data_IF_834842458255
#
_entry.id   IF_834842458255
#
_cell.length_a   1.000
_cell.length_b   1.000
_cell.length_c   1.000
_cell.angle_alpha   90.00
_cell.angle_beta   90.00
_cell.angle_gamma   90.00
#
_symmetry.space_group_name_H-M   'P 1'
#
loop_
_entity.id
_entity.type
_entity.pdbx_description
1 polymer ?
#
# COMPACT_ATOMS: atom_id res chain seq x y z
N UNK A 1 -56.85 -27.17 -7.38
CA UNK A 1 -55.36 -27.58 -7.83
C UNK A 1 -54.19 -27.39 -7.11
N UNK A 2 -53.07 -27.94 -7.10
CA UNK A 2 -51.34 -27.76 -7.11
C UNK A 2 -51.05 -26.94 -8.25
N UNK A 3 -50.09 -25.85 -7.64
CA UNK A 3 -48.82 -26.44 -8.56
C UNK A 3 -47.75 -25.23 -7.61
N UNK A 4 -47.13 -25.46 -7.08
CA UNK A 4 -45.95 -24.69 -6.54
C UNK A 4 -45.31 -23.69 -7.36
N UNK A 5 -44.89 -22.62 -7.76
CA UNK A 5 -43.32 -22.42 -8.42
C UNK A 5 -42.38 -21.64 -6.98
N UNK A 6 -41.56 -22.50 -8.01
CA UNK A 6 -40.23 -23.00 -7.37
C UNK A 6 -39.65 -21.40 -7.23
N UNK A 7 -39.08 -20.90 -6.25
CA UNK A 7 -38.15 -20.12 -5.82
C UNK A 7 -36.51 -20.31 -6.38
N UNK A 8 -36.33 -19.97 -7.74
CA UNK A 8 -34.63 -19.83 -7.47
C UNK A 8 -33.67 -19.03 -6.82
N UNK A 9 -33.09 -19.47 -5.48
CA UNK A 9 -32.35 -18.81 -5.20
C UNK A 9 -30.93 -18.45 -5.39
N UNK A 10 -30.24 -17.80 -6.58
CA UNK A 10 -28.73 -17.45 -6.90
C UNK A 10 -28.43 -17.40 -5.66
N UNK A 11 -27.45 -18.38 -4.68
CA UNK A 11 -26.41 -18.25 -4.37
C UNK A 11 -25.53 -17.91 -4.65
N UNK A 12 -24.83 -16.47 -5.02
CA UNK A 12 -23.89 -16.16 -4.89
C UNK A 12 -22.89 -16.40 -3.60
N UNK A 13 -22.00 -17.62 -3.66
CA UNK A 13 -21.15 -18.10 -2.83
C UNK A 13 -20.03 -17.29 -2.89
N UNK A 14 -19.24 -16.42 -2.50
CA UNK A 14 -17.76 -16.30 -1.76
C UNK A 14 -17.32 -15.29 -3.27
N UNK A 15 -17.15 -13.46 -2.87
CA UNK A 15 -16.68 -13.18 -3.17
C UNK A 15 -16.28 -12.46 -2.56
N UNK A 16 -15.80 -13.07 -0.85
CA UNK A 16 -15.52 -12.50 0.41
C UNK A 16 -13.99 -11.99 -0.13
N UNK A 17 -13.75 -10.80 -0.67
CA UNK A 17 -12.41 -10.26 -0.73
C UNK A 17 -12.44 -9.79 0.84
N UNK A 18 -11.51 -10.63 1.64
CA UNK A 18 -10.45 -10.37 2.80
C UNK A 18 -10.36 -8.65 2.36
N UNK A 19 -11.15 -7.59 3.57
CA UNK A 19 -10.67 -6.30 3.79
C UNK A 19 -9.14 -6.18 4.11
N UNK A 20 -7.97 -5.63 3.44
CA UNK A 20 -6.62 -4.89 3.65
C UNK A 20 -7.01 -4.47 4.99
N UNK A 21 -8.05 -3.95 5.35
CA UNK A 21 -8.62 -2.82 6.14
C UNK A 21 -7.83 -2.38 7.04
N UNK A 22 -6.90 -3.35 7.88
CA UNK A 22 -6.31 -2.92 9.07
C UNK A 22 -4.69 -2.79 9.50
N UNK A 23 -4.44 -2.82 8.02
CA UNK A 23 -2.79 -2.69 8.15
C UNK A 23 -2.30 -1.03 8.32
N UNK A 24 -2.70 -0.65 9.77
CA UNK A 24 -2.11 0.76 10.19
C UNK A 24 -1.03 1.48 9.66
N UNK A 25 -0.11 0.79 8.88
CA UNK A 25 1.46 0.97 8.70
C UNK A 25 0.73 2.40 7.34
N UNK A 26 0.11 2.16 6.61
CA UNK A 26 0.26 3.29 5.61
C UNK A 26 -0.18 4.51 6.30
N UNK A 27 -1.38 4.42 6.87
CA UNK A 27 -1.75 5.76 7.70
C UNK A 27 -0.29 6.60 8.40
N UNK A 28 0.21 5.87 9.10
CA UNK A 28 1.31 5.70 10.10
C UNK A 28 2.51 6.30 9.37
N UNK A 29 3.02 5.86 8.47
CA UNK A 29 4.14 6.56 7.65
C UNK A 29 3.61 8.00 6.86
N UNK A 30 2.12 8.40 6.32
CA UNK A 30 1.87 8.90 6.19
C UNK A 30 1.52 10.15 6.92
N UNK A 31 1.43 10.15 8.19
CA UNK A 31 0.97 11.08 9.38
C UNK A 31 2.56 11.26 10.11
N UNK A 32 3.06 10.26 10.03
CA UNK A 32 4.48 10.30 10.47
C UNK A 32 5.98 11.37 9.85
N UNK A 33 5.54 11.01 8.49
CA UNK A 33 6.56 11.71 7.93
C UNK A 33 5.87 13.09 7.10
N UNK A 34 4.72 13.45 7.46
CA UNK A 34 3.42 14.04 6.31
C UNK A 34 3.60 14.43 4.85
N UNK A 35 3.38 12.59 4.54
CA UNK A 35 3.35 12.28 3.36
C UNK A 35 1.92 13.25 2.21
N UNK A 36 2.42 13.78 1.56
CA UNK A 36 0.77 14.33 0.80
C UNK A 36 1.35 14.64 -0.46
N UNK A 37 0.21 15.33 -1.72
CA UNK A 37 1.12 15.68 -2.81
C UNK A 37 1.75 16.02 -2.92
N UNK A 38 2.29 17.40 -2.37
CA UNK A 38 3.79 18.10 -2.06
C UNK A 38 4.74 17.43 -1.73
N UNK A 39 5.13 16.44 -1.16
CA UNK A 39 5.84 15.73 -0.74
C UNK A 39 6.17 14.83 0.44
N UNK A 40 6.84 15.59 1.40
CA UNK A 40 7.00 15.02 2.57
C UNK A 40 7.27 16.57 3.00
N UNK A 41 6.37 16.30 4.67
CA UNK A 41 7.33 17.70 5.54
C UNK A 41 8.36 16.94 6.65
N UNK A 42 8.46 16.17 6.46
CA UNK A 42 9.46 15.96 7.29
C UNK A 42 10.89 15.34 6.29
N UNK A 43 11.84 15.75 6.28
CA UNK A 43 12.75 15.38 5.61
C UNK A 43 13.52 14.00 5.67
N UNK A 44 13.68 12.99 4.06
CA UNK A 44 13.53 11.77 4.19
C UNK A 44 14.88 11.64 3.59
N UNK A 45 15.79 10.83 4.09
CA UNK A 45 17.04 10.95 2.97
C UNK A 45 16.79 10.42 1.84
N UNK A 46 17.23 10.72 0.86
CA UNK A 46 17.13 10.57 -0.84
C UNK A 46 17.75 8.81 -0.84
N UNK A 47 17.20 7.88 -1.56
CA UNK A 47 18.82 6.72 -2.20
C UNK A 47 18.35 6.66 -3.80
N UNK A 48 19.83 6.79 -4.10
CA UNK A 48 19.85 6.78 -5.65
C UNK A 48 19.86 5.35 -6.31
N UNK A 49 18.79 4.35 -5.81
CA UNK A 49 18.89 3.37 -6.42
C UNK A 49 17.38 2.77 -5.76
N UNK A 50 16.56 2.22 -6.40
CA UNK A 50 15.53 1.27 -5.78
C UNK A 50 15.77 -0.12 -4.77
N UNK A 51 15.22 0.44 -4.12
CA UNK A 51 15.65 -0.31 -2.49
C UNK A 51 15.28 -1.75 -3.22
N UNK A 52 16.25 -3.29 -2.70
CA UNK A 52 16.18 -4.36 -2.66
C UNK A 52 15.79 -5.19 -1.27
N UNK A 53 15.23 -5.04 -0.84
CA UNK A 53 14.43 -5.33 0.56
C UNK A 53 14.60 -6.96 0.59
N UNK A 54 14.84 -7.57 2.39
CA UNK A 54 14.45 -9.15 1.82
C UNK A 54 13.61 -9.46 2.23
N UNK A 55 12.92 -10.46 1.82
CA UNK A 55 11.31 -10.64 1.66
C UNK A 55 10.95 -11.69 3.03
N UNK A 56 9.78 -11.58 3.85
CA UNK A 56 8.82 -11.21 2.97
C UNK A 56 8.65 -9.65 3.30
N UNK A 57 8.15 -8.66 2.23
CA UNK A 57 7.53 -7.00 1.92
C UNK A 57 6.55 -7.43 1.61
N UNK A 58 6.38 -6.05 2.19
CA UNK A 58 4.83 -5.17 1.90
C UNK A 58 4.88 -4.13 0.93
N UNK A 59 4.44 -4.10 -0.24
CA UNK A 59 3.78 -3.14 -1.41
C UNK A 59 2.71 -1.98 -0.55
N UNK A 60 2.77 -1.26 -0.29
CA UNK A 60 1.75 -0.54 0.35
C UNK A 60 1.41 1.18 -0.64
N UNK A 61 -0.10 1.28 -1.15
CA UNK A 61 0.09 2.71 -1.46
C UNK A 61 0.05 3.65 -0.49
N UNK A 62 0.28 4.91 -0.05
CA UNK A 62 0.35 5.66 0.83
C UNK A 62 -0.64 7.10 0.09
N UNK A 63 -1.70 6.87 0.98
CA UNK A 63 -2.98 7.85 0.32
C UNK A 63 -2.83 9.88 0.28
N UNK A 64 -2.83 10.44 -0.22
CA UNK A 64 -2.77 11.83 0.13
C UNK A 64 -3.58 12.44 0.58
N UNK A 65 -3.21 12.42 1.84
CA UNK A 65 -4.07 13.10 3.21
C UNK A 65 -4.61 14.11 3.10
N UNK A 66 -4.05 15.21 2.70
CA UNK A 66 -4.16 16.08 2.00
C UNK A 66 -4.99 16.84 0.82
N UNK A 67 -5.90 15.61 0.95
CA UNK A 67 -6.32 15.79 -0.67
C UNK A 67 -5.83 15.03 -2.11
N UNK A 68 -6.37 15.21 -3.57
CA UNK A 68 -5.48 15.02 -4.46
C UNK A 68 -5.30 15.94 -5.82
N UNK A 69 -4.27 16.33 -5.95
CA UNK A 69 -3.81 16.97 -7.32
C UNK A 69 -3.68 16.38 -8.15
N UNK A 70 -4.03 16.85 -9.22
CA UNK A 70 -3.57 15.82 -11.19
C UNK A 70 -2.33 15.88 -11.06
N UNK A 71 -1.61 17.08 -10.91
CA UNK A 71 -0.20 16.96 -10.95
C UNK A 71 0.94 17.04 -9.88
N UNK A 72 -0.04 16.35 -8.98
CA UNK A 72 0.61 15.91 -7.69
C UNK A 72 1.31 14.54 -7.37
N UNK A 73 2.53 14.95 -6.34
CA UNK A 73 2.99 13.39 -6.31
C UNK A 73 2.28 12.20 -5.83
N UNK A 74 2.48 11.21 -6.18
CA UNK A 74 1.89 9.65 -5.71
C UNK A 74 2.82 8.69 -4.65
N UNK A 75 2.79 8.72 -3.74
CA UNK A 75 3.53 7.67 -3.15
C UNK A 75 3.20 6.00 -2.70
N UNK A 76 4.13 5.50 -2.43
CA UNK A 76 4.37 4.05 -2.58
C UNK A 76 5.29 3.74 -1.07
N UNK A 77 4.80 2.67 -0.48
CA UNK A 77 5.93 1.93 0.39
C UNK A 77 6.43 0.91 0.17
N UNK A 78 7.82 0.05 -0.37
CA UNK A 78 8.53 -0.87 0.10
C UNK A 78 8.22 -1.32 1.43
N UNK A 79 8.21 -2.12 2.18
CA UNK A 79 8.31 -2.27 3.84
C UNK A 79 9.11 -3.82 4.27
N UNK A 80 9.77 -3.74 4.26
CA UNK A 80 10.82 -5.42 4.84
C UNK A 80 10.31 -5.28 6.26
N UNK A 81 9.75 -6.66 6.46
CA UNK A 81 9.03 -7.19 7.55
C UNK A 81 10.41 -7.84 8.63
N UNK A 82 10.94 -8.39 8.03
CA UNK A 82 12.34 -8.88 8.50
C UNK A 82 12.97 -7.69 8.97
N UNK A 83 13.19 -6.26 8.43
CA UNK A 83 14.43 -5.13 8.80
C UNK A 83 13.55 -4.06 9.40
N UNK A 84 11.89 -4.30 9.37
CA UNK A 84 10.89 -3.25 9.79
C UNK A 84 11.60 -2.13 9.83
N UNK A 85 12.11 -2.22 8.49
CA UNK A 85 12.36 -0.77 7.68
C UNK A 85 11.37 -0.68 5.99
N UNK A 86 11.14 0.68 6.35
CA UNK A 86 10.51 1.31 5.04
C UNK A 86 11.10 2.01 3.90
N UNK A 87 11.06 1.62 2.46
CA UNK A 87 11.42 2.51 1.65
C UNK A 87 10.49 3.31 0.67
N UNK A 88 10.31 4.74 0.46
CA UNK A 88 8.85 5.82 0.07
C UNK A 88 9.23 5.45 -1.33
N UNK A 89 8.45 5.15 -2.17
CA UNK A 89 8.80 5.65 -3.71
C UNK A 89 7.86 6.77 -4.09
N UNK A 90 8.70 8.23 -4.78
CA UNK A 90 7.67 9.38 -4.97
C UNK A 90 7.68 9.36 -6.58
N UNK A 91 6.39 9.14 -7.20
CA UNK A 91 6.30 9.57 -8.73
C UNK A 91 5.30 10.65 -8.80
N UNK A 92 5.60 11.48 -9.86
CA UNK A 92 4.69 12.51 -10.58
C UNK A 92 5.40 13.43 -10.09
N UNK A 93 4.65 14.70 -9.92
CA UNK A 93 4.71 15.88 -9.76
C UNK A 93 4.96 16.85 -11.47
N UNK A 94 4.99 17.82 -11.22
CA UNK A 94 5.13 18.58 -12.74
C UNK A 94 6.41 17.84 -13.54
N UNK A 95 7.34 17.90 -12.88
CA UNK A 95 8.64 17.06 -13.78
C UNK A 95 8.53 16.02 -13.53
N UNK A 96 7.94 15.36 -13.25
CA UNK A 96 7.74 13.75 -13.56
C UNK A 96 9.01 13.14 -12.83
N UNK A 97 8.73 13.50 -11.71
CA UNK A 97 9.85 12.49 -10.74
C UNK A 97 9.66 10.96 -10.44
N UNK A 98 11.12 10.52 -9.96
CA UNK A 98 11.13 8.93 -10.05
C UNK A 98 11.93 8.57 -8.59
N UNK A 99 11.60 9.13 -7.31
CA UNK A 99 12.61 9.01 -6.58
C UNK A 99 12.41 8.12 -5.18
N UNK A 100 12.96 7.66 -4.60
CA UNK A 100 13.64 6.35 -3.57
C UNK A 100 13.91 7.11 -2.44
N UNK A 101 13.20 6.82 -1.38
CA UNK A 101 13.77 7.86 0.24
C UNK A 101 13.58 6.33 1.51
N UNK A 102 14.83 6.63 2.18
CA UNK A 102 14.64 5.71 3.72
C UNK A 102 16.08 5.15 3.43
N UNK A 103 16.43 3.87 3.93
CA UNK A 103 15.30 3.59 5.19
C UNK A 103 14.92 4.17 6.01
N UNK A 104 13.49 3.94 6.29
CA UNK A 104 12.71 4.59 7.49
C UNK A 104 12.56 3.52 8.84
N UNK A 105 12.68 3.35 9.76
CA UNK A 105 12.24 2.71 10.81
C UNK A 105 10.39 2.75 10.80
N UNK A 106 10.58 1.49 11.08
CA UNK A 106 8.78 0.82 11.54
C UNK A 106 8.30 0.63 12.51
N UNK A 107 7.43 0.73 13.28
CA UNK A 107 6.66 0.47 14.54
C UNK A 107 6.62 -1.06 14.48
N UNK A 108 7.17 -1.96 14.93
CA UNK A 108 6.50 -3.28 15.29
C UNK A 108 4.55 -2.99 15.68
N UNK A 109 3.86 -2.16 16.32
CA UNK A 109 2.45 -2.17 16.41
C UNK A 109 2.03 -1.50 15.21
N UNK A 110 2.95 -0.88 14.54
CA UNK A 110 2.02 -0.55 12.80
C UNK A 110 1.66 -1.47 12.04
N UNK A 111 2.64 -2.60 12.18
CA UNK A 111 2.61 -4.46 11.72
C UNK A 111 1.29 -4.56 11.73
N UNK A 112 0.79 -4.72 12.93
CA UNK A 112 -0.34 -5.50 12.85
C UNK A 112 -1.73 -5.40 12.12
N UNK A 113 -1.91 -6.59 11.74
CA UNK A 113 -2.81 -6.80 10.33
C UNK A 113 -2.39 -6.26 9.47
N UNK A 114 -0.95 -6.41 8.84
CA UNK A 114 -0.46 -6.42 7.82
C UNK A 114 0.35 -7.95 7.23
N UNK A 115 -0.62 -8.10 6.09
CA UNK A 115 -0.50 -9.47 5.39
C UNK A 115 0.77 -9.09 3.79
N UNK A 116 1.77 -9.71 3.83
CA UNK A 116 2.73 -9.71 2.40
C UNK A 116 1.74 -9.75 1.44
N UNK A 117 2.28 -9.13 0.63
CA UNK A 117 0.97 -9.32 -0.64
C UNK A 117 1.64 -10.95 -1.06
N UNK A 118 0.66 -11.37 -1.19
CA UNK A 118 0.72 -13.30 -1.93
C UNK A 118 1.49 -13.12 -3.00
N UNK A 119 2.36 -13.51 -3.19
CA UNK A 119 3.39 -13.88 -4.79
C UNK A 119 2.17 -14.22 -5.56
N UNK A 120 1.93 -13.55 -6.20
CA UNK A 120 0.55 -14.17 -7.41
C UNK A 120 1.46 -14.49 -8.70
N UNK A 121 1.16 -16.29 -8.17
CA UNK A 121 1.83 -16.67 -9.07
C UNK A 121 1.28 -16.43 -10.40
N UNK A 122 2.19 -16.51 -11.21
CA UNK A 122 1.93 -16.57 -13.01
C UNK A 122 0.70 -17.74 -13.50
N UNK A 123 0.06 -17.04 -14.00
CA UNK A 123 -0.67 -17.65 -14.91
C UNK A 123 -0.41 -17.29 -16.01
N UNK A 124 0.24 -17.34 -17.00
CA UNK A 124 0.82 -17.10 -18.83
C UNK A 124 -0.89 -17.74 -19.50
N UNK A 125 -1.42 -16.99 -20.09
CA UNK A 125 -2.43 -16.95 -20.82
C UNK A 125 -2.72 -18.79 -21.30
#
# INVERSE_FOLDING_TARGET
MRRLVALLAFACAGCTSAPQAQCRLADTLVRDYGISFSGFDKALPRVLQAPQPPAPVLDLALPNSRGDVRDGFEHRALVSLPQREAWIHRTGGFAGVNEWYGPVPVAPASLEGCAPASAEQGTTP
#
